data_IF_795520948359
#
_entry.id   IF_795520948359
#
_cell.length_a   1.000
_cell.length_b   1.000
_cell.length_c   1.000
_cell.angle_alpha   90.00
_cell.angle_beta   90.00
_cell.angle_gamma   90.00
#
_symmetry.space_group_name_H-M   'P 1'
#
loop_
_entity.id
_entity.type
_entity.pdbx_description
1 polymer ?
#
# COMPACT_ATOMS: atom_id res chain seq x y z
N UNK A 1 -27.54 -33.60 -42.65
CA UNK A 1 -26.28 -32.82 -42.06
C UNK A 1 -26.56 -32.03 -40.97
N UNK A 2 -25.76 -33.03 -39.66
CA UNK A 2 -25.77 -32.28 -38.51
C UNK A 2 -24.06 -31.72 -38.23
N UNK A 3 -24.02 -30.53 -38.53
CA UNK A 3 -23.24 -29.65 -38.58
C UNK A 3 -22.74 -28.91 -36.78
N UNK A 4 -21.76 -28.85 -36.17
CA UNK A 4 -20.95 -28.14 -35.48
C UNK A 4 -21.71 -27.76 -33.83
N UNK A 5 -22.16 -28.62 -33.28
CA UNK A 5 -22.00 -28.18 -31.77
C UNK A 5 -20.81 -28.14 -30.83
N UNK A 6 -19.62 -28.78 -31.45
CA UNK A 6 -19.21 -29.00 -30.56
C UNK A 6 -17.90 -28.12 -30.85
N UNK A 7 -17.79 -26.99 -31.60
CA UNK A 7 -17.16 -26.23 -31.78
C UNK A 7 -17.71 -24.60 -30.79
N UNK A 8 -18.56 -24.67 -30.98
CA UNK A 8 -19.38 -23.33 -29.98
C UNK A 8 -19.06 -24.08 -28.43
N UNK A 9 -19.21 -24.91 -27.91
CA UNK A 9 -18.71 -25.88 -26.54
C UNK A 9 -17.37 -25.68 -26.41
N UNK A 10 -16.49 -25.52 -27.35
CA UNK A 10 -14.92 -25.11 -27.07
C UNK A 10 -15.18 -24.30 -27.05
N UNK A 11 -15.50 -22.91 -27.41
CA UNK A 11 -15.70 -21.68 -27.75
C UNK A 11 -15.82 -21.04 -26.05
N UNK A 12 -16.99 -21.56 -25.57
CA UNK A 12 -17.56 -20.94 -24.35
C UNK A 12 -16.66 -21.23 -23.28
N UNK A 13 -16.29 -22.68 -23.05
CA UNK A 13 -15.09 -23.09 -22.02
C UNK A 13 -13.37 -22.46 -21.91
N UNK A 14 -13.44 -21.63 -23.41
CA UNK A 14 -11.90 -21.10 -23.40
C UNK A 14 -12.44 -19.54 -23.22
N UNK A 15 -13.28 -18.85 -23.29
CA UNK A 15 -14.05 -17.77 -22.79
C UNK A 15 -13.83 -17.53 -21.02
N UNK A 16 -14.82 -18.63 -20.67
CA UNK A 16 -15.00 -18.86 -19.07
C UNK A 16 -13.55 -19.01 -18.59
N UNK A 17 -12.36 -19.63 -19.15
CA UNK A 17 -11.25 -19.80 -18.11
C UNK A 17 -10.32 -18.52 -18.31
N UNK A 18 -10.51 -17.63 -19.51
CA UNK A 18 -10.16 -16.11 -19.57
C UNK A 18 -10.68 -15.45 -18.96
N UNK A 19 -12.15 -15.14 -18.28
CA UNK A 19 -12.57 -14.92 -17.53
C UNK A 19 -12.17 -15.07 -15.52
N UNK A 20 -11.95 -16.34 -15.69
CA UNK A 20 -11.43 -16.85 -14.38
C UNK A 20 -9.82 -16.64 -13.82
N UNK A 21 -9.35 -16.37 -15.04
CA UNK A 21 -7.79 -15.81 -14.58
C UNK A 21 -8.01 -14.21 -14.80
N UNK A 22 -8.82 -13.34 -15.13
CA UNK A 22 -8.58 -12.36 -15.12
C UNK A 22 -9.59 -11.53 -13.28
N UNK A 23 -10.46 -12.58 -13.32
CA UNK A 23 -11.25 -12.77 -12.16
C UNK A 23 -10.22 -12.54 -10.60
N UNK A 24 -8.93 -13.45 -10.57
CA UNK A 24 -8.29 -13.80 -9.44
C UNK A 24 -7.34 -12.59 -9.69
N UNK A 25 -6.71 -12.06 -10.41
CA UNK A 25 -5.75 -10.84 -10.78
C UNK A 25 -6.31 -9.82 -9.93
N UNK A 26 -7.90 -9.68 -10.10
CA UNK A 26 -8.72 -8.54 -9.51
C UNK A 26 -8.83 -8.70 -8.12
N UNK A 27 -9.27 -9.96 -7.50
CA UNK A 27 -9.39 -9.91 -6.45
C UNK A 27 -8.34 -10.02 -5.35
N UNK A 28 -6.82 -9.79 -5.85
CA UNK A 28 -5.80 -9.08 -5.00
C UNK A 28 -5.80 -8.12 -4.71
N UNK A 29 -7.11 -6.87 -4.94
CA UNK A 29 -7.73 -6.31 -3.80
C UNK A 29 -7.60 -5.85 -3.05
N UNK A 30 -6.64 -6.28 -2.42
CA UNK A 30 -5.65 -6.32 -0.79
C UNK A 30 -6.86 -5.16 0.00
N UNK A 31 -7.90 -6.04 0.84
CA UNK A 31 -8.19 -5.07 1.97
C UNK A 31 -7.07 -4.70 2.39
N UNK A 32 -7.39 -3.35 3.19
CA UNK A 32 -6.87 -2.27 3.73
C UNK A 32 -7.13 -3.09 5.21
N UNK A 33 -5.26 -3.39 5.80
CA UNK A 33 -5.24 -4.38 6.97
C UNK A 33 -4.98 -2.95 7.96
N UNK A 34 -6.31 -3.15 8.93
CA UNK A 34 -5.08 -1.85 10.06
C UNK A 34 -4.40 -1.56 10.67
N UNK A 35 -3.54 -1.57 11.26
CA UNK A 35 -2.38 -0.97 12.25
C UNK A 35 -2.88 -2.40 13.47
N UNK A 36 -4.08 -2.13 13.71
CA UNK A 36 -4.38 -2.66 15.39
C UNK A 36 -4.09 -4.34 14.73
N UNK A 37 -4.78 -4.41 13.56
CA UNK A 37 -5.12 -6.02 13.32
C UNK A 37 -4.05 -6.40 12.46
N UNK A 38 -2.68 -5.64 12.19
CA UNK A 38 -1.08 -6.23 11.58
C UNK A 38 -0.46 -6.91 12.72
N UNK A 39 -0.35 -6.36 14.03
CA UNK A 39 0.26 -6.64 14.72
C UNK A 39 -0.08 -8.25 15.18
N UNK A 40 -1.23 -8.73 14.89
CA UNK A 40 -1.54 -10.37 15.13
C UNK A 40 -0.95 -11.13 13.62
N UNK A 41 -0.74 -10.66 12.71
CA UNK A 41 -0.31 -11.03 11.28
C UNK A 41 0.97 -11.78 11.09
N UNK A 42 1.27 -13.03 10.81
CA UNK A 42 2.53 -13.73 10.38
C UNK A 42 3.09 -12.52 9.39
N UNK A 43 4.82 -12.54 9.41
CA UNK A 43 5.07 -12.14 8.44
C UNK A 43 4.51 -12.04 7.03
N UNK A 44 5.15 -11.08 6.36
CA UNK A 44 4.14 -11.29 5.12
C UNK A 44 4.34 -9.69 4.11
N UNK A 45 4.02 -9.57 2.88
CA UNK A 45 3.20 -8.17 2.31
C UNK A 45 1.69 -7.28 2.20
N UNK A 46 1.82 -6.59 3.31
CA UNK A 46 0.52 -5.78 3.78
C UNK A 46 0.34 -4.85 2.97
N UNK A 47 -0.64 -4.19 2.50
CA UNK A 47 -1.49 -2.58 3.00
C UNK A 47 -2.16 -2.73 3.73
N UNK A 48 -0.98 -1.58 4.65
CA UNK A 48 -1.73 -1.00 5.84
C UNK A 48 -2.46 0.18 5.98
N UNK A 49 -3.22 0.37 6.64
CA UNK A 49 -4.04 1.71 6.91
C UNK A 49 -3.74 2.28 8.54
N UNK A 50 -3.25 3.12 8.60
CA UNK A 50 -3.09 3.79 10.30
C UNK A 50 -2.85 5.43 9.69
N UNK A 51 -3.07 6.01 11.34
CA UNK A 51 -2.43 7.28 11.30
C UNK A 51 -1.22 7.91 11.77
N UNK A 52 -0.24 8.38 11.04
CA UNK A 52 0.47 8.70 11.47
C UNK A 52 1.17 9.73 12.91
N UNK A 53 1.57 9.29 14.05
CA UNK A 53 1.53 10.02 15.03
C UNK A 53 2.34 10.64 15.69
N UNK A 54 3.51 10.06 15.18
CA UNK A 54 5.29 10.80 15.05
C UNK A 54 5.87 10.18 14.04
N UNK A 55 7.00 10.82 13.83
CA UNK A 55 7.98 10.42 12.85
C UNK A 55 9.64 11.25 13.02
N UNK A 56 10.49 10.48 13.26
CA UNK A 56 11.67 10.76 13.07
C UNK A 56 12.66 10.03 12.02
N UNK A 57 13.58 11.05 11.39
CA UNK A 57 14.64 10.49 10.70
C UNK A 57 15.77 9.35 11.50
N UNK A 58 16.26 8.15 11.19
CA UNK A 58 17.44 7.59 11.59
C UNK A 58 18.05 7.36 10.78
N UNK A 59 19.57 7.82 10.71
CA UNK A 59 20.37 6.92 9.43
C UNK A 59 19.84 7.71 8.44
N UNK A 60 19.57 6.53 7.04
CA UNK A 60 19.16 6.32 5.68
C UNK A 60 17.57 6.27 5.90
N UNK A 61 17.14 5.96 6.75
CA UNK A 61 15.62 5.48 7.09
C UNK A 61 14.73 6.71 7.50
N UNK A 62 13.67 7.12 7.27
CA UNK A 62 12.31 7.59 7.81
C UNK A 62 11.15 6.59 8.53
N UNK A 63 11.43 7.07 10.16
CA UNK A 63 11.14 6.37 10.84
C UNK A 63 9.61 6.46 11.27
N UNK A 64 8.26 5.95 10.74
CA UNK A 64 7.13 6.55 11.22
C UNK A 64 6.18 5.81 12.41
N UNK A 65 5.75 5.99 13.19
CA UNK A 65 5.15 5.51 14.06
C UNK A 65 3.12 5.43 13.78
N UNK A 66 2.83 4.67 13.32
CA UNK A 66 1.64 4.35 12.95
C UNK A 66 0.31 3.89 13.70
N UNK A 67 -0.70 4.86 14.39
CA UNK A 67 -1.49 4.22 14.84
C UNK A 67 -2.84 3.94 14.72
N UNK A 68 -3.26 2.32 15.16
CA UNK A 68 -4.70 1.68 14.36
C UNK A 68 -5.70 2.14 15.39
N UNK A 69 -6.88 1.79 14.85
CA UNK A 69 -8.13 2.93 15.29
C UNK A 69 -8.29 2.06 16.92
N UNK A 70 -7.84 0.90 17.63
CA UNK A 70 -7.83 0.34 18.61
C UNK A 70 -6.61 0.82 19.61
N UNK A 71 -5.96 1.91 19.24
CA UNK A 71 -4.72 3.04 19.85
C UNK A 71 -3.21 1.60 19.67
N UNK A 72 -3.08 1.02 18.91
CA UNK A 72 -2.00 0.17 18.73
C UNK A 72 -1.18 0.48 17.81
N UNK A 73 0.09 0.65 18.56
CA UNK A 73 0.98 1.24 17.31
C UNK A 73 2.41 0.29 16.51
N UNK A 74 2.89 0.90 15.71
CA UNK A 74 3.49 -0.19 14.77
C UNK A 74 4.74 0.76 14.54
N UNK A 75 5.81 0.24 14.49
CA UNK A 75 7.01 1.47 14.01
C UNK A 75 7.33 1.02 12.22
N UNK A 76 6.86 1.65 11.76
CA UNK A 76 7.00 1.58 10.09
C UNK A 76 8.66 2.10 9.81
N UNK A 77 9.30 2.14 8.57
CA UNK A 77 10.73 2.35 7.92
C UNK A 77 10.43 2.24 6.30
N UNK A 78 10.94 3.49 6.33
CA UNK A 78 10.49 4.00 4.91
C UNK A 78 12.44 4.45 4.72
N UNK A 79 13.13 3.90 3.62
CA UNK A 79 14.17 4.57 2.91
C UNK A 79 13.85 6.14 2.12
N UNK A 80 14.87 6.86 3.07
CA UNK A 80 15.18 8.06 2.74
C UNK A 80 14.88 9.02 1.14
N UNK A 81 15.90 7.35 0.61
CA UNK A 81 16.18 7.69 -1.03
C UNK A 81 14.74 7.68 -1.83
N UNK A 82 14.15 6.46 -0.88
CA UNK A 82 12.42 6.54 -2.36
C UNK A 82 11.80 8.05 -1.59
N UNK A 83 11.37 8.11 -0.48
CA UNK A 83 11.04 9.70 -0.39
C UNK A 83 11.09 10.94 -1.52
N UNK A 84 12.98 11.07 -1.52
CA UNK A 84 13.71 11.92 -1.70
C UNK A 84 13.51 11.76 -3.96
N UNK A 85 13.22 10.19 -3.99
CA UNK A 85 12.77 10.08 -5.43
C UNK A 85 11.75 10.24 -5.64
N UNK A 86 10.17 10.06 -4.87
CA UNK A 86 9.43 10.25 -5.04
C UNK A 86 8.30 11.49 -5.06
N UNK A 87 9.16 12.55 -4.08
CA UNK A 87 8.25 13.04 -2.95
C UNK A 87 9.41 14.53 -3.47
N UNK A 88 10.51 14.46 -3.59
CA UNK A 88 11.71 15.70 -3.41
C UNK A 88 12.29 15.58 -1.64
N UNK A 89 12.94 16.28 -1.91
CA UNK A 89 14.08 16.45 -0.60
C UNK A 89 13.29 16.42 0.34
N UNK A 90 13.68 15.91 1.36
CA UNK A 90 12.81 15.52 3.12
C UNK A 90 12.84 16.61 3.63
N UNK A 91 13.80 17.61 3.44
CA UNK A 91 13.57 18.85 4.14
C UNK A 91 12.53 19.93 3.32
N UNK A 92 11.62 19.07 2.26
CA UNK A 92 10.96 20.05 1.96
C UNK A 92 9.34 19.09 2.23
N UNK A 93 9.58 17.99 2.37
CA UNK A 93 8.38 17.11 2.54
C UNK A 93 7.78 17.53 4.13
N UNK A 94 6.76 17.86 3.90
CA UNK A 94 5.61 18.33 5.31
C UNK A 94 4.94 16.98 5.69
N UNK A 95 5.57 15.77 6.42
CA UNK A 95 4.99 14.60 7.59
C UNK A 95 4.00 15.42 8.20
N UNK A 96 2.67 15.27 7.85
CA UNK A 96 1.37 15.97 8.66
C UNK A 96 0.84 14.82 9.76
N UNK A 97 0.45 14.69 11.05
CA UNK A 97 -0.21 13.59 11.20
C UNK A 97 -1.75 13.80 10.69
N UNK A 98 -2.02 12.21 10.68
CA UNK A 98 -3.03 12.03 10.02
C UNK A 98 -3.12 10.77 9.52
N UNK A 99 -4.67 10.41 9.00
CA UNK A 99 -4.25 9.26 8.10
C UNK A 99 -3.39 8.72 7.12
N UNK A 100 -2.19 7.82 6.76
CA UNK A 100 -1.95 7.24 5.82
C UNK A 100 -2.09 5.36 5.58
N UNK A 101 -2.14 5.32 4.25
CA UNK A 101 -2.45 3.94 3.52
C UNK A 101 -0.60 3.48 3.08
N UNK A 102 -0.04 2.68 3.48
CA UNK A 102 0.80 1.86 3.32
C UNK A 102 1.17 0.93 2.45
N UNK A 103 1.88 0.26 1.50
CA UNK A 103 2.29 -1.06 1.01
C UNK A 103 3.36 -1.54 1.79
N UNK A 104 4.03 -2.34 2.51
CA UNK A 104 4.92 -2.51 3.14
C UNK A 104 5.38 -3.93 3.32
N UNK A 105 6.51 -4.60 3.53
CA UNK A 105 6.62 -5.87 4.06
C UNK A 105 6.82 -6.04 5.99
N UNK A 106 5.79 -6.54 6.49
CA UNK A 106 5.85 -6.78 7.94
C UNK A 106 6.68 -7.95 8.03
N UNK A 107 7.27 -7.80 9.30
CA UNK A 107 8.59 -8.68 9.77
C UNK A 107 8.17 -9.29 11.48
N UNK A 108 7.00 -8.97 11.81
CA UNK A 108 6.31 -9.62 13.51
C UNK A 108 6.65 -8.27 14.14
N UNK A 109 7.48 -7.48 13.76
CA UNK A 109 7.78 -5.96 14.30
C UNK A 109 7.68 -4.91 13.76
N UNK A 110 8.29 -4.51 12.75
CA UNK A 110 8.66 -3.84 11.89
C UNK A 110 8.11 -4.10 10.75
N UNK A 111 7.43 -2.12 10.17
CA UNK A 111 6.85 -2.59 8.64
C UNK A 111 7.72 -1.95 7.70
N UNK A 112 8.45 -2.92 6.87
CA UNK A 112 9.54 -2.19 5.74
C UNK A 112 8.67 -1.51 4.80
N UNK A 113 8.02 -0.12 4.58
CA UNK A 113 7.13 0.39 3.35
C UNK A 113 7.86 0.70 2.38
N UNK A 114 7.15 -0.11 1.19
CA UNK A 114 7.87 -0.58 0.23
C UNK A 114 7.15 0.57 -0.95
N UNK A 115 5.90 0.85 -0.65
CA UNK A 115 5.17 2.22 -1.36
C UNK A 115 4.18 2.88 -0.39
N UNK A 116 4.19 3.94 -0.32
CA UNK A 116 2.78 4.60 0.29
C UNK A 116 2.15 5.43 -0.78
N UNK A 117 1.03 4.93 -0.92
CA UNK A 117 -0.41 4.68 -1.56
C UNK A 117 -1.74 5.95 -1.38
N UNK A 118 -2.02 6.33 0.03
CA UNK A 118 -2.37 7.57 0.21
C UNK A 118 -1.49 8.27 1.25
N UNK A 119 -0.87 9.23 1.30
CA UNK A 119 -0.37 10.22 2.18
C UNK A 119 -1.41 11.35 2.92
N UNK A 120 -0.98 11.99 4.73
CA UNK A 120 -1.86 12.52 5.14
C UNK A 120 -1.77 13.72 3.75
N UNK A 121 -2.90 14.43 3.54
CA UNK A 121 -2.74 15.24 2.51
C UNK A 121 -2.50 16.80 2.44
N UNK A 122 -1.90 16.93 3.61
CA UNK A 122 -1.14 18.02 3.59
C UNK A 122 0.75 18.42 3.56
N UNK A 123 0.65 16.87 2.82
CA UNK A 123 2.39 16.97 2.55
C UNK A 123 2.77 17.34 1.60
N UNK A 124 1.83 17.32 0.54
CA UNK A 124 2.09 17.99 -0.92
C UNK A 124 1.80 18.65 -1.55
N UNK A 125 1.62 19.75 -1.16
CA UNK A 125 1.44 21.42 -1.89
C UNK A 125 2.52 21.31 -2.39
N UNK A 126 3.33 21.24 -4.09
CA UNK A 126 3.94 21.48 -4.45
C UNK A 126 3.88 23.17 -4.68
N UNK A 127 4.58 23.94 -4.12
CA UNK A 127 4.67 26.01 -4.28
C UNK A 127 3.66 26.08 -5.87
N UNK A 128 2.48 27.04 -5.51
CA UNK A 128 2.32 27.57 -6.65
C UNK A 128 3.37 28.29 -6.97
N UNK A 129 3.82 27.96 -8.44
CA UNK A 129 4.22 28.64 -9.38
C UNK A 129 4.05 29.72 -9.79
N UNK A 130 3.90 30.99 -9.25
CA UNK A 130 3.20 31.93 -9.55
C UNK A 130 3.52 32.46 -10.97
N UNK A 131 3.36 32.83 -11.79
CA UNK A 131 3.94 33.37 -12.91
C UNK A 131 2.82 34.54 -13.45
#
# INVERSE_FOLDING_TARGET
MKKDNKRFLLLSVSLFALFGAIGIYATSSSSYVDVSDLIHKKPGVYMVRGDVVRWTVQGSDLVLILEGKKGDKITARVPVSYIEKKYGPLNQVVITKGEMVVKGYWDGNVLRISDILKGCHSAYQQPTVST
#
